data_IF_633589705560
#
_entry.id   IF_633589705560
#
_cell.length_a   1.000
_cell.length_b   1.000
_cell.length_c   1.000
_cell.angle_alpha   90.00
_cell.angle_beta   90.00
_cell.angle_gamma   90.00
#
_symmetry.space_group_name_H-M   'P 1'
#
loop_
_entity.id
_entity.type
_entity.pdbx_description
1 polymer ?
#
# COMPACT_ATOMS: atom_id res chain seq x y z
N UNK A 1 -25.04 17.23 10.60
CA UNK A 1 -24.40 16.36 11.22
C UNK A 1 -24.56 15.15 10.03
N UNK A 2 -26.35 14.69 9.18
CA UNK A 2 -25.90 13.68 8.74
C UNK A 2 -25.03 13.54 7.79
N UNK A 3 -24.35 14.47 6.96
CA UNK A 3 -23.87 14.44 5.72
C UNK A 3 -22.05 13.82 6.23
N UNK A 4 -21.60 14.13 7.28
CA UNK A 4 -20.32 13.80 7.99
C UNK A 4 -20.62 12.18 8.12
N UNK A 5 -21.50 11.44 8.65
CA UNK A 5 -21.96 9.92 9.07
C UNK A 5 -22.04 9.62 7.59
N UNK A 6 -22.29 9.68 6.51
CA UNK A 6 -22.12 9.16 5.18
C UNK A 6 -21.16 9.40 4.17
N UNK A 7 -20.51 10.46 4.38
CA UNK A 7 -19.20 10.58 4.04
C UNK A 7 -18.39 9.81 4.37
N UNK A 8 -18.18 9.34 6.06
CA UNK A 8 -17.33 8.71 6.85
C UNK A 8 -17.96 6.77 6.48
N UNK A 9 -18.52 6.71 6.44
CA UNK A 9 -19.01 5.45 5.70
C UNK A 9 -18.93 4.99 4.71
N UNK A 10 -18.60 6.12 3.85
CA UNK A 10 -18.30 5.19 2.15
C UNK A 10 -16.60 5.59 2.44
N UNK A 11 -15.82 6.32 2.97
CA UNK A 11 -14.63 6.42 3.13
C UNK A 11 -14.27 5.19 3.80
N UNK A 12 -14.61 4.68 4.99
CA UNK A 12 -14.55 3.10 5.32
C UNK A 12 -14.64 2.49 4.36
N UNK A 13 -15.62 1.98 3.67
CA UNK A 13 -16.13 0.91 2.70
C UNK A 13 -14.94 1.15 1.19
N UNK A 14 -14.76 1.95 0.58
CA UNK A 14 -13.17 2.39 0.37
C UNK A 14 -12.18 1.61 0.67
N UNK A 15 -11.57 1.99 1.72
CA UNK A 15 -10.56 2.29 2.75
C UNK A 15 -10.87 0.24 2.59
N UNK A 16 -11.78 -0.54 3.35
CA UNK A 16 -11.86 -1.57 3.76
C UNK A 16 -11.30 -2.56 1.76
N UNK A 17 -12.41 -2.17 1.32
CA UNK A 17 -11.95 -3.02 -0.22
C UNK A 17 -10.56 -2.65 -0.33
N UNK A 18 -10.04 -1.59 -0.61
CA UNK A 18 -8.65 -1.19 -1.26
C UNK A 18 -7.42 -2.49 -0.09
N UNK A 19 -7.55 -2.29 0.88
CA UNK A 19 -7.05 -3.14 2.25
C UNK A 19 -7.42 -4.67 2.01
N UNK A 20 -8.46 -4.67 1.35
CA UNK A 20 -8.39 -6.19 1.18
C UNK A 20 -8.12 -6.87 -0.08
N UNK A 21 -8.11 -5.85 -0.93
CA UNK A 21 -6.77 -6.16 -2.22
C UNK A 21 -5.76 -5.85 -2.34
N UNK A 22 -5.21 -5.51 -1.36
CA UNK A 22 -3.90 -4.93 -0.68
C UNK A 22 -3.03 -6.35 -0.06
N UNK A 23 -4.51 -6.90 1.00
CA UNK A 23 -3.37 -7.70 1.72
C UNK A 23 -3.97 -10.07 0.83
N UNK A 24 -5.01 -9.30 0.01
CA UNK A 24 -5.16 -10.72 -0.44
C UNK A 24 -3.82 -11.20 -1.76
N UNK A 25 -2.93 -10.18 -2.24
CA UNK A 25 -1.89 -10.73 -2.73
C UNK A 25 -1.20 -11.79 -2.30
N UNK A 26 -0.67 -12.88 -2.64
CA UNK A 26 0.64 -13.57 -2.09
C UNK A 26 1.72 -13.17 -2.25
N UNK A 27 2.52 -13.09 -1.01
CA UNK A 27 4.28 -12.67 -1.59
C UNK A 27 4.88 -13.90 -1.21
N UNK A 28 5.99 -13.58 -2.38
CA UNK A 28 7.27 -14.82 -3.20
C UNK A 28 8.17 -14.13 -3.09
N UNK A 29 9.28 -15.06 -2.99
CA UNK A 29 10.60 -14.50 -3.36
C UNK A 29 10.55 -14.95 -5.40
N UNK A 30 10.97 -13.83 -5.91
CA UNK A 30 11.47 -14.12 -7.22
C UNK A 30 13.21 -13.47 -7.71
N UNK A 31 13.56 -13.77 -8.67
CA UNK A 31 14.78 -13.13 -9.60
C UNK A 31 14.16 -12.30 -10.71
N UNK A 32 15.25 -11.41 -10.28
CA UNK A 32 15.05 -9.86 -11.45
C UNK A 32 15.98 -10.98 -12.66
N UNK A 33 15.23 -10.94 -13.94
CA UNK A 33 16.10 -11.52 -14.96
C UNK A 33 16.96 -10.25 -15.63
N UNK A 34 15.70 -9.54 -16.01
CA UNK A 34 16.21 -8.47 -17.28
C UNK A 34 15.20 -7.37 -16.53
N UNK A 35 15.62 -6.18 -17.23
CA UNK A 35 14.68 -5.02 -17.56
C UNK A 35 14.39 -4.80 -19.16
N UNK A 36 12.98 -4.52 -19.12
CA UNK A 36 12.53 -3.63 -20.53
C UNK A 36 12.30 -2.15 -20.50
N UNK A 37 12.77 -1.88 -21.13
CA UNK A 37 12.56 -0.29 -21.76
C UNK A 37 11.39 -0.26 -22.85
N UNK A 38 10.07 0.78 -21.72
CA UNK A 38 9.50 1.03 -23.06
C UNK A 38 9.08 1.80 -23.43
N UNK A 39 9.60 3.28 -22.79
CA UNK A 39 9.64 4.63 -23.19
C UNK A 39 10.98 5.06 -23.04
N UNK A 40 11.50 5.34 -24.05
CA UNK A 40 12.24 6.55 -24.26
C UNK A 40 12.28 7.40 -24.50
N UNK A 41 12.18 8.82 -23.91
CA UNK A 41 11.56 10.47 -24.23
C UNK A 41 13.46 10.70 -23.67
N UNK A 42 13.56 11.88 -24.42
CA UNK A 42 15.03 12.64 -24.40
C UNK A 42 15.56 12.64 -22.87
N UNK A 43 14.61 13.04 -22.20
CA UNK A 43 15.19 12.92 -20.66
C UNK A 43 14.89 11.77 -19.58
N UNK A 44 13.63 10.90 -19.95
CA UNK A 44 12.89 9.41 -18.94
C UNK A 44 13.03 8.29 -20.02
N UNK A 45 13.73 6.90 -19.37
CA UNK A 45 13.61 5.95 -19.49
C UNK A 45 12.98 5.46 -18.80
N UNK A 46 11.72 5.03 -19.15
CA UNK A 46 10.94 3.90 -18.05
C UNK A 46 11.45 2.72 -18.43
N UNK A 47 11.73 1.92 -17.09
CA UNK A 47 11.95 0.34 -17.15
C UNK A 47 10.68 -0.51 -16.83
N UNK A 48 11.06 -1.42 -16.88
CA UNK A 48 10.13 -2.87 -15.80
C UNK A 48 11.43 -3.62 -15.85
N UNK A 49 10.52 -4.38 -15.16
CA UNK A 49 11.81 -5.58 -14.00
C UNK A 49 10.76 -6.94 -15.19
N UNK A 50 11.55 -7.49 -15.43
CA UNK A 50 11.15 -8.76 -16.22
C UNK A 50 11.41 -9.79 -14.93
N UNK A 51 10.53 -10.31 -14.09
CA UNK A 51 11.21 -11.20 -13.04
C UNK A 51 10.46 -12.55 -13.32
N UNK A 52 10.98 -13.03 -12.38
CA UNK A 52 10.43 -14.91 -12.66
C UNK A 52 10.51 -15.37 -11.40
N UNK A 53 9.66 -16.92 -11.16
CA UNK A 53 9.37 -17.04 -10.02
C UNK A 53 8.64 -18.71 -10.19
N UNK A 54 8.63 -19.22 -9.26
CA UNK A 54 7.42 -20.51 -8.98
C UNK A 54 6.90 -20.14 -8.65
N UNK A 55 5.62 -20.93 -8.84
CA UNK A 55 4.03 -20.83 -8.35
C UNK A 55 3.96 -22.27 -7.30
N UNK A 56 3.19 -22.05 -6.51
CA UNK A 56 2.88 -23.30 -5.77
C UNK A 56 2.29 -24.61 -6.01
N UNK A 57 2.24 -24.51 -7.32
CA UNK A 57 1.81 -26.03 -8.14
C UNK A 57 3.35 -26.11 -8.70
N UNK A 58 4.23 -25.45 -8.84
CA UNK A 58 5.66 -25.83 -9.00
C UNK A 58 5.76 -25.54 -10.53
N UNK A 59 5.09 -24.33 -10.77
CA UNK A 59 4.74 -23.74 -12.38
C UNK A 59 5.94 -22.53 -12.39
N UNK A 60 7.22 -22.71 -13.50
CA UNK A 60 7.92 -21.44 -12.96
C UNK A 60 7.17 -20.35 -14.25
N UNK A 61 6.65 -19.57 -13.79
CA UNK A 61 6.22 -17.97 -14.52
C UNK A 61 7.33 -16.94 -14.69
N UNK A 62 7.27 -16.51 -15.95
CA UNK A 62 8.27 -14.91 -16.22
C UNK A 62 6.87 -14.35 -16.68
N UNK A 63 7.22 -12.76 -15.71
CA UNK A 63 6.25 -11.32 -16.31
C UNK A 63 6.85 -10.22 -15.99
N UNK A 64 6.37 -9.60 -16.19
CA UNK A 64 6.66 -7.82 -16.36
C UNK A 64 6.42 -7.12 -15.52
N UNK A 65 6.95 -6.60 -14.34
CA UNK A 65 6.13 -5.61 -13.40
C UNK A 65 5.35 -4.40 -14.03
N UNK A 66 4.18 -4.54 -13.14
CA UNK A 66 3.46 -3.48 -13.16
C UNK A 66 3.41 -2.04 -12.92
N UNK A 67 4.98 -1.66 -12.97
CA UNK A 67 5.18 -0.41 -12.41
C UNK A 67 6.52 -0.26 -13.09
N UNK A 68 6.33 1.00 -13.06
CA UNK A 68 7.96 1.21 -13.36
C UNK A 68 8.77 1.11 -12.08
N UNK A 69 10.10 0.81 -12.32
CA UNK A 69 11.36 0.17 -11.47
C UNK A 69 12.64 1.58 -11.73
N UNK A 70 13.68 1.68 -10.98
CA UNK A 70 14.98 2.21 -11.37
C UNK A 70 15.97 1.06 -11.47
N UNK A 71 16.25 0.88 -11.83
CA UNK A 71 17.07 -0.78 -12.88
C UNK A 71 18.70 -0.22 -11.66
N UNK A 72 18.67 0.78 -11.34
CA UNK A 72 19.53 1.31 -9.94
C UNK A 72 19.99 0.82 -8.40
N UNK A 73 18.16 0.09 -8.45
CA UNK A 73 18.18 0.02 -7.30
C UNK A 73 18.07 -1.58 -6.99
N UNK A 74 18.02 -2.43 -8.61
CA UNK A 74 18.26 -3.73 -8.67
C UNK A 74 18.64 -4.43 -9.26
N UNK A 75 19.55 -5.61 -8.54
CA UNK A 75 20.71 -6.34 -9.42
C UNK A 75 20.08 -7.32 -10.48
N UNK A 76 20.27 -7.78 -11.25
CA UNK A 76 20.11 -9.09 -11.99
C UNK A 76 20.01 -9.94 -11.22
N UNK A 77 19.85 -11.30 -10.89
CA UNK A 77 19.68 -12.15 -9.89
C UNK A 77 19.65 -11.52 -8.99
N UNK A 78 19.46 -10.75 -8.58
CA UNK A 78 18.68 -11.03 -7.16
C UNK A 78 17.89 -11.19 -6.87
N UNK A 79 17.26 -12.03 -5.48
CA UNK A 79 16.29 -12.54 -5.03
C UNK A 79 15.72 -10.39 -4.63
N UNK A 80 13.87 -10.69 -5.43
CA UNK A 80 13.34 -9.36 -4.51
C UNK A 80 11.97 -10.24 -4.12
N UNK A 81 11.55 -9.70 -3.28
CA UNK A 81 10.19 -10.10 -2.74
C UNK A 81 9.22 -9.07 -3.65
N UNK A 82 7.50 -10.25 -4.18
CA UNK A 82 7.11 -9.86 -5.03
C UNK A 82 5.60 -9.94 -4.33
N UNK A 83 4.61 -9.81 -4.81
CA UNK A 83 3.40 -9.87 -4.60
C UNK A 83 2.77 -10.32 -5.59
N UNK A 84 1.67 -11.34 -5.57
CA UNK A 84 1.03 -11.48 -7.33
C UNK A 84 -0.37 -11.97 -6.80
N UNK A 85 -1.54 -11.94 -7.80
CA UNK A 85 -2.65 -12.24 -7.25
C UNK A 85 -2.55 -13.75 -7.91
N UNK A 86 -2.84 -14.99 -6.85
CA UNK A 86 -3.17 -16.40 -7.46
C UNK A 86 -4.11 -16.51 -8.71
N UNK A 87 -5.07 -16.14 -8.35
CA UNK A 87 -6.10 -16.06 -10.07
C UNK A 87 -5.71 -14.96 -11.13
N UNK A 88 -4.80 -13.93 -10.86
CA UNK A 88 -4.33 -13.59 -12.48
C UNK A 88 -2.45 -13.34 -11.91
N UNK A 89 -1.83 -14.37 -12.24
CA UNK A 89 -0.19 -14.56 -12.01
C UNK A 89 0.69 -13.61 -12.76
N UNK A 90 -0.50 -13.09 -13.99
CA UNK A 90 0.50 -11.58 -14.78
C UNK A 90 0.38 -10.75 -13.85
N UNK A 91 -0.39 -10.24 -13.05
CA UNK A 91 -0.72 -9.19 -12.05
C UNK A 91 0.34 -9.35 -10.90
N UNK A 92 1.61 -8.93 -10.88
CA UNK A 92 2.91 -8.77 -10.31
C UNK A 92 3.31 -7.36 -10.16
N UNK A 93 3.99 -7.41 -8.84
CA UNK A 93 4.53 -5.73 -8.27
C UNK A 93 5.37 -6.54 -7.32
N UNK A 94 6.61 -5.73 -7.15
CA UNK A 94 7.79 -5.53 -6.40
C UNK A 94 7.21 -5.31 -5.09
N UNK A 95 7.18 -5.83 -3.85
CA UNK A 95 6.39 -5.68 -3.07
C UNK A 95 7.91 -4.50 -2.24
N UNK A 96 7.74 -3.32 -2.05
CA UNK A 96 8.02 -2.19 -1.54
C UNK A 96 7.54 -1.51 -1.19
N UNK A 97 7.69 -0.88 0.14
CA UNK A 97 7.14 -0.19 1.10
C UNK A 97 6.83 1.20 0.90
N UNK A 98 7.42 1.66 -0.12
CA UNK A 98 6.89 2.76 -0.68
C UNK A 98 5.94 3.04 -2.15
N UNK A 99 5.38 1.69 -2.39
CA UNK A 99 4.47 1.58 -3.56
C UNK A 99 3.33 1.10 -3.26
N UNK A 100 3.18 0.65 -1.87
CA UNK A 100 2.28 0.65 -1.27
C UNK A 100 1.25 1.41 -0.05
N UNK A 101 0.17 1.57 -0.17
CA UNK A 101 -0.63 2.50 0.46
C UNK A 101 -0.40 1.72 2.42
N UNK A 102 0.87 1.47 2.47
CA UNK A 102 1.57 1.39 3.54
C UNK A 102 1.49 2.83 4.39
N UNK A 103 1.76 3.71 3.61
CA UNK A 103 2.08 5.30 3.86
C UNK A 103 0.56 5.64 4.40
N UNK A 104 -0.73 5.13 3.77
CA UNK A 104 -2.11 5.69 4.06
C UNK A 104 -2.01 4.75 5.60
N UNK A 105 -1.80 3.72 6.06
CA UNK A 105 -1.86 2.72 7.11
C UNK A 105 -1.15 4.19 8.13
N UNK A 106 -0.07 4.15 7.61
CA UNK A 106 0.54 5.01 8.63
C UNK A 106 -0.18 6.50 8.79
N UNK A 107 -0.45 7.08 7.88
CA UNK A 107 -1.66 8.07 8.45
C UNK A 107 -3.05 8.06 8.69
N UNK A 108 -3.48 6.82 9.01
CA UNK A 108 -4.56 6.26 9.42
C UNK A 108 -4.72 6.49 11.15
N UNK A 109 -3.00 5.38 11.72
CA UNK A 109 -2.78 5.76 12.87
C UNK A 109 -2.49 6.86 13.24
N UNK A 110 -2.12 7.58 12.62
CA UNK A 110 -1.57 9.06 12.93
C UNK A 110 -2.68 9.84 13.53
N UNK A 111 -3.92 9.53 12.48
CA UNK A 111 -5.36 10.43 12.70
C UNK A 111 -5.84 9.71 13.61
N UNK A 112 -6.11 8.23 14.09
CA UNK A 112 -6.28 7.73 15.45
C UNK A 112 -6.05 9.01 16.57
N UNK A 113 -4.64 8.88 16.49
CA UNK A 113 -3.50 8.99 17.63
C UNK A 113 -4.21 11.07 17.85
N UNK A 114 -4.16 11.16 17.03
CA UNK A 114 -4.84 12.92 17.05
C UNK A 114 -6.53 12.74 17.16
N UNK A 115 -6.96 12.08 16.86
CA UNK A 115 -8.33 12.04 17.33
C UNK A 115 -8.59 11.34 18.72
N UNK A 116 -8.00 10.67 18.92
CA UNK A 116 -8.04 10.21 20.69
C UNK A 116 -7.50 11.25 21.61
N UNK A 117 -6.05 12.12 21.05
CA UNK A 117 -5.86 12.70 21.63
C UNK A 117 -6.71 14.33 21.76
N UNK A 118 -7.67 14.58 21.29
CA UNK A 118 -8.70 15.69 20.92
C UNK A 118 -10.13 15.11 21.61
N UNK A 119 -10.28 13.61 21.81
CA UNK A 119 -11.49 13.70 22.55
C UNK A 119 -11.31 13.46 23.63
N UNK A 120 -9.42 13.23 24.73
CA UNK A 120 -9.30 13.52 25.58
C UNK A 120 -9.37 15.05 26.28
N UNK A 121 -8.87 15.58 25.68
CA UNK A 121 -8.58 17.40 25.72
C UNK A 121 -9.85 17.88 25.78
N UNK A 122 -10.93 17.54 25.08
CA UNK A 122 -12.59 17.96 24.81
C UNK A 122 -13.32 17.32 26.73
N UNK A 123 -12.85 16.23 26.82
CA UNK A 123 -13.74 15.26 27.95
C UNK A 123 -13.22 16.59 29.61
N UNK A 124 -11.66 16.41 29.03
CA UNK A 124 -11.55 17.71 30.62
C UNK A 124 -11.39 18.79 30.78
N UNK A 125 -11.85 19.74 29.64
CA UNK A 125 -12.74 21.02 29.43
C UNK A 125 -13.89 20.74 29.62
N UNK A 126 -14.94 19.34 29.12
CA UNK A 126 -15.97 19.45 30.03
C UNK A 126 -16.26 19.35 31.30
N UNK A 127 -15.30 18.68 31.98
CA UNK A 127 -15.45 18.41 33.33
C UNK A 127 -14.90 19.56 34.08
N UNK A 128 -14.29 20.34 34.11
CA UNK A 128 -13.44 21.79 34.03
C UNK A 128 -14.82 22.82 34.11
N UNK A 129 -15.50 22.92 32.96
CA UNK A 129 -16.68 23.40 32.86
C UNK A 129 -17.90 23.62 33.79
N UNK A 130 -17.96 22.23 34.00
CA UNK A 130 -19.30 21.33 35.05
C UNK A 130 -18.92 22.02 36.65
N UNK A 131 -17.60 21.93 36.91
CA UNK A 131 -17.32 22.19 38.37
C UNK A 131 -17.49 23.71 38.39
N UNK A 132 -17.29 24.56 37.58
CA UNK A 132 -17.21 26.23 37.78
C UNK A 132 -18.82 26.65 37.64
N UNK A 133 -19.52 25.79 37.48
CA UNK A 133 -21.00 26.14 37.69
C UNK A 133 -22.01 25.66 39.19
N UNK A 134 -20.99 24.80 39.61
CA UNK A 134 -21.31 24.81 40.75
C UNK A 134 -20.67 25.13 41.96
N UNK A 135 -19.69 25.95 42.36
CA UNK A 135 -19.55 26.57 42.89
C UNK A 135 -20.10 28.22 42.38
#
# INVERSE_FOLDING_TARGET
MIPAYIFAAISLVLTYFWLSSVMSGKSDLAYVKNFKADYESKNVTVHYAVIEFDLPDGKEIQTITNHTVDPKNYDIGYPVRIRYNPDDPSDVQIDSFYGKGDLVIILWIFALVWYGLGFVVRKVFSFAEDEKFKS
#
